data_IF_951339654723
#
_entry.id   IF_951339654723
#
_cell.length_a   1.000
_cell.length_b   1.000
_cell.length_c   1.000
_cell.angle_alpha   90.00
_cell.angle_beta   90.00
_cell.angle_gamma   90.00
#
_symmetry.space_group_name_H-M   'P 1'
#
loop_
_entity.id
_entity.type
_entity.pdbx_description
1 polymer ?
#
# COMPACT_ATOMS: atom_id res chain seq x y z
N UNK A 1 18.53 5.61 -18.68
CA UNK A 1 17.39 5.97 -17.78
C UNK A 1 17.87 5.95 -16.76
N UNK A 2 17.61 6.47 -15.55
CA UNK A 2 17.74 7.19 -14.13
C UNK A 2 16.69 6.46 -13.43
N UNK A 3 17.32 5.51 -12.59
CA UNK A 3 16.59 4.69 -11.11
C UNK A 3 14.99 5.04 -10.93
N UNK A 4 14.06 5.07 -10.78
CA UNK A 4 13.46 6.00 -9.92
C UNK A 4 13.85 5.61 -8.40
N UNK A 5 13.33 6.46 -7.19
CA UNK A 5 13.89 6.94 -6.06
C UNK A 5 13.45 5.71 -5.52
N UNK A 6 13.67 4.41 -4.82
CA UNK A 6 13.59 3.63 -4.24
C UNK A 6 13.73 4.21 -3.13
N UNK A 7 13.67 4.95 -2.35
CA UNK A 7 13.49 5.73 -0.61
C UNK A 7 12.32 5.35 -0.16
N UNK A 8 12.04 4.07 0.98
CA UNK A 8 11.53 4.13 1.80
C UNK A 8 10.10 3.01 0.71
N UNK A 9 10.23 2.63 -0.52
CA UNK A 9 9.79 1.79 -0.91
C UNK A 9 9.82 -0.02 0.12
N UNK A 10 8.92 -0.54 -0.08
CA UNK A 10 7.92 -1.40 0.76
C UNK A 10 7.95 -1.08 1.96
N UNK A 11 7.85 0.14 2.66
CA UNK A 11 7.74 0.15 4.00
C UNK A 11 6.04 0.25 4.22
N UNK A 12 5.81 0.01 5.46
CA UNK A 12 4.72 0.06 6.21
C UNK A 12 4.12 1.27 6.46
N UNK A 13 2.90 1.58 5.92
CA UNK A 13 1.81 2.77 5.97
C UNK A 13 1.16 3.00 7.09
N UNK A 14 0.72 1.98 6.63
CA UNK A 14 -0.80 1.22 8.04
C UNK A 14 -0.82 -0.19 7.63
N UNK A 15 -1.60 -0.86 8.77
CA UNK A 15 -1.31 -0.17 9.92
C UNK A 15 -0.21 -0.16 10.62
N UNK A 16 0.23 0.86 11.48
CA UNK A 16 1.63 1.02 12.21
C UNK A 16 2.43 -0.74 12.16
N UNK A 17 3.56 -1.02 12.26
CA UNK A 17 4.02 -1.90 12.19
C UNK A 17 4.67 -2.11 13.91
N UNK A 18 3.48 -3.28 14.68
CA UNK A 18 3.72 -3.33 15.90
C UNK A 18 3.05 -4.91 15.87
N UNK A 19 3.93 -6.02 16.57
CA UNK A 19 3.08 -7.03 16.83
C UNK A 19 1.58 -7.31 16.59
N UNK A 20 0.85 -6.52 17.45
CA UNK A 20 -0.75 -6.67 17.51
C UNK A 20 -1.35 -5.85 16.81
N UNK A 21 -0.79 -5.18 15.69
CA UNK A 21 -1.18 -4.81 14.43
C UNK A 21 -1.09 -6.18 13.22
N UNK A 22 0.11 -6.61 13.50
CA UNK A 22 0.48 -7.14 12.04
C UNK A 22 -0.44 -8.43 12.62
N UNK A 23 -0.65 -9.00 14.07
CA UNK A 23 -1.58 -10.03 14.27
C UNK A 23 -2.68 -9.88 13.75
N UNK A 24 -3.44 -8.97 13.60
CA UNK A 24 -5.20 -8.43 13.69
C UNK A 24 -5.35 -8.44 12.50
N UNK A 25 -4.45 -7.33 11.65
CA UNK A 25 -4.67 -6.53 10.52
C UNK A 25 -5.00 -7.61 9.35
N UNK A 26 -5.74 -8.05 8.73
CA UNK A 26 -5.78 -9.10 6.77
C UNK A 26 -5.02 -8.46 6.47
N UNK A 27 -4.97 -6.69 6.25
CA UNK A 27 -4.51 -6.00 5.36
C UNK A 27 -3.62 -4.90 5.48
N UNK A 28 -2.73 -4.62 4.55
CA UNK A 28 -1.75 -3.40 5.48
C UNK A 28 -1.64 -2.70 3.83
N UNK A 29 -1.18 -1.18 3.97
CA UNK A 29 -0.70 -0.45 2.78
C UNK A 29 0.73 -0.08 3.25
N UNK A 30 1.45 -0.50 2.20
CA UNK A 30 2.97 -0.20 1.92
C UNK A 30 3.08 0.54 0.81
N UNK A 31 4.41 1.24 0.78
CA UNK A 31 4.95 2.61 0.04
C UNK A 31 5.32 1.83 -0.78
N UNK A 32 5.62 2.30 -1.68
CA UNK A 32 5.88 1.62 -3.72
C UNK A 32 6.85 3.03 -3.55
N UNK A 33 7.38 3.10 -4.64
CA UNK A 33 8.40 3.35 -5.31
C UNK A 33 7.89 5.22 -6.22
N UNK A 34 8.49 5.99 -5.82
CA UNK A 34 8.00 7.17 -6.48
C UNK A 34 8.38 7.34 -7.79
N UNK A 35 7.44 7.91 -8.85
CA UNK A 35 7.33 7.40 -10.14
C UNK A 35 8.48 8.50 -11.04
N UNK A 36 8.61 7.55 -12.11
CA UNK A 36 10.05 8.12 -12.48
C UNK A 36 10.52 9.99 -12.93
N UNK A 37 9.14 10.03 -13.57
CA UNK A 37 9.31 11.54 -14.18
C UNK A 37 8.40 12.18 -13.25
N UNK A 38 8.16 11.98 -12.04
CA UNK A 38 7.15 12.76 -10.45
C UNK A 38 7.39 11.97 -10.14
N UNK A 39 8.68 12.67 -9.11
CA UNK A 39 9.15 12.08 -7.91
C UNK A 39 8.40 12.23 -6.53
N UNK A 40 7.48 13.52 -6.76
CA UNK A 40 6.80 13.65 -5.58
C UNK A 40 5.54 12.75 -5.42
N UNK A 41 4.89 12.22 -6.56
CA UNK A 41 4.18 10.91 -6.85
C UNK A 41 4.52 9.80 -6.22
N UNK A 42 4.19 9.27 -5.57
CA UNK A 42 4.71 7.79 -4.66
C UNK A 42 3.22 6.88 -5.17
N UNK A 43 3.91 5.99 -5.61
CA UNK A 43 2.83 4.44 -5.00
C UNK A 43 2.74 3.76 -3.85
N UNK A 44 1.11 3.47 -3.94
CA UNK A 44 0.53 2.84 -2.21
C UNK A 44 0.04 1.71 -2.85
N UNK A 45 0.39 0.65 -2.14
CA UNK A 45 -0.35 -0.52 -2.35
C UNK A 45 -0.80 -1.05 -1.13
N UNK A 46 -2.38 -1.59 -1.41
CA UNK A 46 -2.89 -2.06 -0.47
C UNK A 46 -2.30 -3.67 -1.02
N UNK A 47 -2.01 -4.49 0.27
CA UNK A 47 -1.84 -6.09 0.30
C UNK A 47 -2.42 -6.80 1.25
N UNK A 48 -2.21 -8.15 0.72
CA UNK A 48 -2.50 -8.85 2.26
C UNK A 48 -1.33 -9.13 3.08
N UNK A 49 -1.89 -9.31 4.81
CA UNK A 49 -1.00 -9.33 5.42
C UNK A 49 -0.89 -11.01 6.35
N UNK A 50 0.23 -11.47 5.96
CA UNK A 50 0.78 -12.45 6.00
C UNK A 50 0.76 -13.28 7.58
N UNK A 51 1.21 -12.02 8.16
CA UNK A 51 0.98 -12.08 9.77
C UNK A 51 -0.12 -12.34 10.85
N UNK A 52 -1.23 -12.24 9.92
CA UNK A 52 -2.74 -12.15 10.37
C UNK A 52 -2.90 -13.67 11.35
N UNK A 53 -3.17 -13.41 12.61
CA UNK A 53 -3.75 -14.74 13.33
C UNK A 53 -4.85 -15.54 12.29
N UNK A 54 -5.82 -15.19 11.30
CA UNK A 54 -6.73 -15.97 10.67
C UNK A 54 -6.18 -16.36 9.88
N UNK A 55 -6.44 -17.87 9.91
CA UNK A 55 -5.70 -19.08 8.66
C UNK A 55 -5.48 -18.96 7.36
N UNK A 56 -6.92 -18.56 6.68
CA UNK A 56 -7.45 -18.64 5.70
C UNK A 56 -6.59 -17.29 4.88
N UNK A 57 -6.77 -15.95 5.58
CA UNK A 57 -6.08 -14.75 4.97
C UNK A 57 -4.41 -14.99 4.64
N UNK A 58 -4.11 -15.49 6.28
CA UNK A 58 -3.08 -15.99 6.09
C UNK A 58 -2.10 -17.01 4.91
N UNK A 59 -3.19 -17.99 4.84
CA UNK A 59 -2.96 -18.90 3.68
C UNK A 59 -2.72 -18.71 2.54
N UNK A 60 -3.50 -17.50 2.19
CA UNK A 60 -4.10 -16.79 1.01
C UNK A 60 -2.50 -15.67 0.67
N UNK A 61 -1.99 -15.21 1.85
CA UNK A 61 -0.96 -13.97 1.71
C UNK A 61 0.30 -15.05 1.54
N UNK A 62 0.18 -16.49 2.36
CA UNK A 62 1.46 -16.86 2.12
C UNK A 62 1.92 -17.41 0.76
N UNK A 63 0.37 -17.69 -0.17
CA UNK A 63 0.46 -18.16 -1.94
C UNK A 63 1.59 -16.58 -2.40
N UNK A 64 1.26 -15.91 -1.96
CA UNK A 64 0.99 -14.23 -2.96
C UNK A 64 1.92 -13.01 -2.14
N UNK A 65 3.01 -13.38 -0.99
CA UNK A 65 3.16 -12.55 -0.21
C UNK A 65 3.25 -10.95 -0.65
N UNK A 66 3.28 -10.80 -1.94
CA UNK A 66 3.95 -9.80 -2.28
C UNK A 66 2.53 -9.17 -3.52
N UNK A 67 1.28 -10.56 -3.20
CA UNK A 67 0.04 -9.65 -3.91
C UNK A 67 -0.89 -8.26 -3.74
N UNK A 68 -0.24 -7.56 -4.87
CA UNK A 68 -0.87 -6.37 -4.66
C UNK A 68 -2.47 -6.18 -4.61
N UNK A 69 -3.04 -6.03 -4.17
CA UNK A 69 -4.19 -6.34 -4.14
C UNK A 69 -5.20 -5.02 -4.91
N UNK A 70 -4.67 -3.83 -4.83
CA UNK A 70 -4.90 -2.39 -5.27
C UNK A 70 -3.80 -1.51 -5.02
N UNK A 71 -3.75 -0.64 -5.88
CA UNK A 71 -2.77 0.90 -5.75
C UNK A 71 -3.53 1.92 -5.94
N UNK A 72 -3.23 3.06 -5.84
CA UNK A 72 -3.12 4.27 -5.66
C UNK A 72 -1.71 4.92 -5.85
N UNK A 73 -1.88 5.99 -6.24
CA UNK A 73 -0.95 7.43 -6.53
C UNK A 73 -1.30 8.46 -6.01
N UNK A 74 0.01 8.59 -4.66
CA UNK A 74 -0.21 10.14 -3.78
C UNK A 74 0.70 10.74 -4.27
N UNK A 75 0.35 11.70 -4.23
CA UNK A 75 1.09 13.35 -4.49
C UNK A 75 1.42 13.89 -3.17
N UNK A 76 2.13 14.15 -2.90
CA UNK A 76 2.90 14.37 -1.35
C UNK A 76 3.16 16.10 -1.35
N UNK A 77 3.06 17.03 -2.62
CA UNK A 77 3.07 17.87 -2.57
C UNK A 77 1.60 18.36 -1.92
N UNK A 78 0.59 17.50 -2.10
CA UNK A 78 -0.78 18.32 -2.05
C UNK A 78 -1.06 17.94 -0.41
N UNK A 79 -1.64 19.44 0.02
CA UNK A 79 -2.19 19.06 1.05
C UNK A 79 -3.13 17.81 1.77
N UNK A 80 -3.72 17.67 2.90
CA UNK A 80 -4.37 16.49 3.10
C UNK A 80 -5.92 17.07 2.93
N UNK A 81 -6.63 17.30 1.88
CA UNK A 81 -8.07 18.07 2.13
C UNK A 81 -8.83 16.84 1.48
N UNK A 82 -10.12 16.57 1.67
CA UNK A 82 -11.54 16.11 1.47
C UNK A 82 -10.85 15.22 0.47
N UNK A 83 -10.84 16.07 -0.75
CA UNK A 83 -11.05 15.56 -2.15
C UNK A 83 -9.59 14.73 -2.37
N UNK A 84 -8.69 15.34 -2.08
CA UNK A 84 -7.44 14.18 -2.10
C UNK A 84 -7.51 12.83 -1.67
N UNK A 85 -8.28 13.13 0.09
CA UNK A 85 -8.78 11.93 0.74
C UNK A 85 -9.72 10.89 0.10
N UNK A 86 -10.79 11.58 -0.89
CA UNK A 86 -11.60 10.64 -2.04
C UNK A 86 -11.04 10.15 -3.29
N UNK A 87 -10.14 11.17 -3.68
CA UNK A 87 -9.46 10.61 -4.44
C UNK A 87 -8.85 9.71 -4.30
N UNK A 88 -7.43 9.12 -3.34
CA UNK A 88 -6.84 8.01 -3.21
C UNK A 88 -7.90 7.06 -2.88
N UNK A 89 -9.40 6.97 -1.98
CA UNK A 89 -9.95 5.72 -2.04
C UNK A 89 -10.65 5.47 -3.25
N UNK A 90 -11.15 6.33 -3.77
CA UNK A 90 -11.72 5.64 -5.58
C UNK A 90 -10.54 5.34 -6.61
N UNK A 91 -9.49 5.78 -6.22
CA UNK A 91 -8.40 5.18 -6.93
C UNK A 91 -7.99 3.55 -6.33
N UNK A 92 -8.14 3.51 -5.06
CA UNK A 92 -7.84 1.68 -4.37
C UNK A 92 -9.08 1.16 -5.02
N UNK A 93 -10.51 1.36 -5.13
CA UNK A 93 -11.60 0.87 -5.47
C UNK A 93 -11.39 0.30 -6.68
N UNK A 94 -10.94 1.20 -7.72
CA UNK A 94 -11.25 1.06 -9.28
C UNK A 94 -9.69 0.50 -9.55
N UNK A 95 -8.92 0.35 -8.57
CA UNK A 95 -7.47 -0.65 -9.28
C UNK A 95 -7.60 -1.82 -8.81
N UNK A 96 -8.65 -2.08 -7.47
CA UNK A 96 -8.83 -2.82 -7.01
C UNK A 96 -9.13 -4.57 -7.90
N UNK A 97 -7.91 -5.68 -7.25
CA UNK A 97 -7.50 -6.70 -8.69
C UNK A 97 -7.82 -8.00 -7.75
N UNK A 98 -8.76 -7.98 -7.43
CA UNK A 98 -9.40 -9.53 -6.75
C UNK A 98 -10.62 -10.77 -7.80
#
# INVERSE_FOLDING_TARGET
>A
MTPGNTEGAGTRVFPAKTNKNDEKSGLRINKGEALHNEPHKHNVFLQQNENVEDPAIRKLAKKNSHAKLSHTIIDTTKGTTEEAVTEVWEQFENNLII
#
